data_IF_802932502097
#
_entry.id   IF_802932502097
#
_cell.length_a   1.000
_cell.length_b   1.000
_cell.length_c   1.000
_cell.angle_alpha   90.00
_cell.angle_beta   90.00
_cell.angle_gamma   90.00
#
_symmetry.space_group_name_H-M   'P 1'
#
loop_
_entity.id
_entity.type
_entity.pdbx_description
1 polymer ?
#
# COMPACT_ATOMS: atom_id res chain seq x y z
N UNK A 1 3.17 -6.64 -14.79
CA UNK A 1 2.16 -6.29 -13.73
C UNK A 1 1.75 -7.70 -13.07
N UNK A 2 1.93 -7.80 -12.07
CA UNK A 2 1.43 -9.13 -10.97
C UNK A 2 0.69 -9.10 -10.30
N UNK A 3 -0.02 -9.74 -9.27
CA UNK A 3 -0.65 -10.15 -7.91
C UNK A 3 0.36 -10.24 -7.02
N UNK A 4 0.40 -9.04 -5.98
CA UNK A 4 0.81 -9.54 -4.93
C UNK A 4 0.08 -9.37 -3.76
N UNK A 5 0.83 -10.01 -2.72
CA UNK A 5 -0.02 -9.77 -1.31
C UNK A 5 1.15 -10.04 -0.78
N UNK A 6 1.42 -8.63 0.48
CA UNK A 6 2.68 -8.54 1.28
C UNK A 6 2.06 -8.15 2.85
N UNK A 7 2.44 -8.29 3.60
CA UNK A 7 2.73 -8.01 5.16
C UNK A 7 3.44 -7.05 5.57
N UNK A 8 3.74 -5.60 5.95
CA UNK A 8 4.46 -4.58 6.62
C UNK A 8 3.44 -3.82 7.83
N UNK A 9 4.48 -2.74 7.79
CA UNK A 9 4.26 -1.54 8.19
C UNK A 9 3.62 -0.30 7.41
N UNK A 10 2.47 -0.04 7.63
CA UNK A 10 2.38 1.15 6.99
C UNK A 10 2.81 2.53 7.53
N UNK A 11 3.32 3.36 6.73
CA UNK A 11 3.79 4.40 7.07
C UNK A 11 4.09 5.33 5.41
N UNK A 12 3.87 6.86 6.29
CA UNK A 12 4.14 8.05 5.43
C UNK A 12 5.57 8.61 5.26
N UNK A 13 6.02 9.06 3.96
CA UNK A 13 7.24 9.35 3.16
C UNK A 13 7.03 10.06 2.36
N UNK A 14 7.59 11.40 3.07
CA UNK A 14 7.58 12.58 1.41
C UNK A 14 6.11 12.81 1.07
N UNK A 15 5.20 12.63 1.61
CA UNK A 15 3.97 13.10 1.55
C UNK A 15 2.92 11.74 0.56
N UNK A 16 3.58 10.26 0.34
CA UNK A 16 3.03 9.48 0.02
C UNK A 16 3.13 7.86 1.39
N UNK A 17 1.95 7.66 1.07
CA UNK A 17 1.91 5.97 1.73
C UNK A 17 2.67 5.13 1.41
N UNK A 18 3.81 4.48 2.36
CA UNK A 18 4.39 3.40 2.03
C UNK A 18 4.31 2.22 2.60
N UNK A 19 4.38 0.87 2.21
CA UNK A 19 4.52 -0.34 3.16
C UNK A 19 6.06 -1.08 3.18
N UNK A 20 6.69 -1.24 4.44
CA UNK A 20 7.60 -1.66 4.66
C UNK A 20 7.31 -3.29 4.84
N UNK A 21 8.06 -3.70 4.29
CA UNK A 21 8.25 -5.38 4.41
C UNK A 21 8.86 -5.79 5.91
N UNK A 22 8.61 -6.65 6.31
CA UNK A 22 9.83 -7.20 7.36
C UNK A 22 11.01 -7.16 6.86
N UNK A 23 11.20 -7.64 5.44
CA UNK A 23 12.61 -7.88 4.76
C UNK A 23 13.28 -6.31 4.25
N UNK A 24 12.15 -5.41 5.03
CA UNK A 24 13.16 -3.66 4.50
C UNK A 24 12.93 -3.22 3.03
N UNK A 25 11.94 -4.44 2.44
CA UNK A 25 11.76 -3.90 0.91
C UNK A 25 10.30 -2.96 0.99
N UNK A 26 10.51 -1.79 -0.02
CA UNK A 26 9.60 -0.55 0.47
C UNK A 26 8.93 -0.52 -0.67
N UNK A 27 7.26 -0.47 -0.76
CA UNK A 27 6.26 -0.44 -1.51
C UNK A 27 5.61 0.98 -1.72
N UNK A 28 5.62 1.86 -2.44
CA UNK A 28 3.98 2.80 -2.51
C UNK A 28 3.07 1.83 -2.38
N UNK A 29 1.95 2.67 -2.06
CA UNK A 29 0.22 2.26 -1.77
C UNK A 29 -0.40 3.24 -2.97
N UNK A 30 -1.39 2.90 -3.74
CA UNK A 30 -2.24 3.48 -4.62
C UNK A 30 -3.38 2.84 -4.33
N UNK A 31 -4.22 3.87 -4.11
CA UNK A 31 -6.07 3.53 -4.24
C UNK A 31 -6.27 2.81 -5.81
N UNK A 32 -5.57 3.59 -6.56
CA UNK A 32 -6.14 3.44 -8.08
C UNK A 32 -5.21 2.33 -8.81
N UNK A 33 -6.09 2.24 -10.33
CA UNK A 33 -5.40 1.24 -11.02
C UNK A 33 -4.27 2.12 -12.29
N UNK A 34 -3.01 1.61 -12.19
CA UNK A 34 -2.14 2.64 -12.89
C UNK A 34 -2.69 3.37 -14.61
N UNK A 35 -4.03 3.12 -15.26
CA UNK A 35 -4.68 3.40 -15.97
C UNK A 35 -5.60 4.09 -15.66
N UNK A 36 -6.06 4.49 -14.56
CA UNK A 36 -6.88 5.55 -14.40
C UNK A 36 -6.37 6.86 -14.53
N UNK A 37 -7.39 7.99 -14.97
CA UNK A 37 -6.99 8.93 -15.25
C UNK A 37 -7.11 10.32 -14.17
N UNK A 38 -6.79 9.27 -13.09
CA UNK A 38 -6.61 10.07 -11.54
C UNK A 38 -5.03 10.27 -11.22
N UNK A 39 -5.09 11.41 -10.68
CA UNK A 39 -3.56 11.45 -9.85
C UNK A 39 -3.09 10.14 -9.24
N UNK A 40 -1.84 9.75 -9.31
CA UNK A 40 -1.51 8.08 -8.34
C UNK A 40 -1.95 8.02 -6.54
N UNK A 41 -2.04 9.61 -5.80
CA UNK A 41 -2.41 9.23 -4.56
C UNK A 41 -3.74 9.72 -4.91
N UNK A 42 -4.82 9.88 -5.29
CA UNK A 42 -6.44 9.69 -5.50
C UNK A 42 -6.48 8.63 -4.53
N UNK A 43 -7.69 9.27 -3.39
CA UNK A 43 -7.97 7.95 -2.69
C UNK A 43 -7.46 7.25 -1.59
N UNK A 44 -5.74 7.93 -1.83
CA UNK A 44 -4.84 7.51 -0.89
C UNK A 44 -4.81 7.30 0.69
N UNK A 45 -5.57 8.64 0.70
CA UNK A 45 -5.78 9.27 2.10
C UNK A 45 -6.54 7.97 2.86
N UNK A 46 -7.47 7.21 2.70
CA UNK A 46 -7.86 6.09 2.91
C UNK A 46 -7.21 4.75 3.89
N UNK A 47 -5.66 5.23 3.38
CA UNK A 47 -4.76 3.98 4.28
C UNK A 47 -4.36 5.10 5.62
N UNK A 48 -4.45 6.16 5.60
CA UNK A 48 -3.98 7.02 6.66
C UNK A 48 -4.39 6.49 7.94
N UNK A 49 -5.37 5.80 8.08
CA UNK A 49 -5.95 5.25 9.31
C UNK A 49 -5.52 3.84 9.47
N UNK A 50 -4.28 3.67 8.69
CA UNK A 50 -3.25 2.48 9.18
C UNK A 50 -2.22 2.61 9.56
N UNK A 51 -1.70 3.96 9.86
CA UNK A 51 -0.20 4.39 9.87
C UNK A 51 0.03 4.22 11.25
N UNK A 52 1.40 3.27 11.04
CA UNK A 52 2.24 2.62 12.19
C UNK A 52 1.51 0.78 12.69
N UNK A 53 0.16 0.61 11.91
CA UNK A 53 -0.09 -0.45 11.98
C UNK A 53 0.57 -1.84 10.96
N UNK A 54 0.75 -2.92 11.39
CA UNK A 54 1.54 -3.95 10.79
C UNK A 54 -0.11 -4.77 10.43
N UNK A 55 0.09 -4.74 8.76
CA UNK A 55 -1.52 -4.70 8.24
C UNK A 55 -0.85 -5.99 6.75
N UNK A 56 -1.93 -6.67 6.45
CA UNK A 56 -1.86 -7.37 4.86
C UNK A 56 -1.92 -6.51 3.89
N UNK A 57 -1.39 -6.02 2.84
CA UNK A 57 -1.80 -5.04 1.89
C UNK A 57 -1.65 -6.18 0.54
N UNK A 58 -2.54 -5.93 -0.41
CA UNK A 58 -2.76 -6.76 -1.49
C UNK A 58 -2.99 -5.98 -2.64
N UNK A 59 -2.80 -6.63 -3.61
CA UNK A 59 -3.22 -5.42 -5.02
C UNK A 59 -1.89 -5.56 -6.41
N UNK A 60 -2.21 -5.15 -7.45
CA UNK A 60 -1.24 -5.47 -8.50
C UNK A 60 0.41 -4.34 -8.14
N UNK A 61 1.26 -5.10 -8.41
CA UNK A 61 2.56 -4.30 -8.64
C UNK A 61 3.48 -4.03 -9.76
N UNK A 62 3.61 -3.38 -10.49
CA UNK A 62 4.93 -3.18 -10.86
C UNK A 62 6.23 -2.93 -10.51
N UNK A 63 6.43 -3.55 -9.19
CA UNK A 63 8.03 -3.37 -8.99
C UNK A 63 8.16 -2.02 -7.52
N UNK A 64 7.51 -1.50 -7.92
CA UNK A 64 7.85 -0.26 -7.47
C UNK A 64 6.28 0.29 -6.45
N UNK A 65 5.31 -0.04 -7.24
CA UNK A 65 4.15 0.38 -6.27
C UNK A 65 3.18 -0.63 -6.42
N UNK A 66 2.26 -1.02 -5.19
CA UNK A 66 0.77 -1.78 -5.27
C UNK A 66 0.06 -0.76 -5.54
N UNK A 67 -0.52 -0.97 -6.92
CA UNK A 67 -1.69 -0.61 -7.37
C UNK A 67 -2.98 -1.23 -7.01
N UNK A 68 -4.22 -0.19 -6.85
CA UNK A 68 -5.31 -0.73 -6.21
C UNK A 68 -4.83 -1.81 -4.95
N UNK A 69 -4.28 -0.86 -3.70
CA UNK A 69 -3.91 -1.57 -2.56
C UNK A 69 -5.60 -1.79 -1.91
N UNK A 70 -5.38 -3.08 -1.45
CA UNK A 70 -6.39 -3.11 -0.25
C UNK A 70 -5.44 -3.57 1.06
N UNK A 71 -5.82 -3.27 2.23
CA UNK A 71 -5.85 -3.39 3.19
C UNK A 71 -6.31 -4.29 4.25
N UNK A 72 -6.02 -5.46 4.53
CA UNK A 72 -6.30 -6.40 5.63
C UNK A 72 -5.87 -6.32 6.95
N UNK A 73 -6.81 -5.91 7.94
CA UNK A 73 -6.08 -5.46 9.14
C UNK A 73 -5.59 -7.11 9.85
N UNK A 74 -4.55 -7.35 10.19
CA UNK A 74 -4.17 -8.40 11.24
C UNK A 74 -4.53 -8.40 12.53
N UNK A 75 -6.23 -8.62 12.51
CA UNK A 75 -6.47 -8.51 14.21
C UNK A 75 -5.47 -9.55 14.83
N UNK A 76 -5.23 -8.83 15.80
CA UNK A 76 -4.49 -9.72 16.78
C UNK A 76 -5.39 -10.28 18.18
N UNK A 77 -5.73 -11.20 18.01
CA UNK A 77 -6.72 -12.12 18.84
C UNK A 77 -6.43 -12.92 19.99
#
# INVERSE_FOLDING_TARGET
MEDMAIIGVISKRFGKIIITTEGGEIYNLSAIRPWEAVSPDFNSGKFEKHLGKRVRVSGITDGDTIWNAHIEELDEK
#
